data_IF_403308149059
#
_entry.id   IF_403308149059
#
_cell.length_a   1.000
_cell.length_b   1.000
_cell.length_c   1.000
_cell.angle_alpha   90.00
_cell.angle_beta   90.00
_cell.angle_gamma   90.00
#
_symmetry.space_group_name_H-M   'P 1'
#
loop_
_entity.id
_entity.type
_entity.pdbx_description
1 polymer ?
#
# COMPACT_ATOMS: atom_id res chain seq x y z
N UNK A 1 -50.13 -23.46 5.35
CA UNK A 1 -48.51 -24.14 5.40
C UNK A 1 -47.93 -22.49 5.95
N UNK A 2 -48.04 -22.12 7.86
CA UNK A 2 -47.04 -21.36 8.21
C UNK A 2 -45.81 -21.45 8.08
N UNK A 3 -44.58 -21.52 7.68
CA UNK A 3 -42.77 -21.71 7.54
C UNK A 3 -42.66 -20.25 8.74
N UNK A 4 -41.88 -20.35 9.77
CA UNK A 4 -41.63 -20.15 10.58
C UNK A 4 -40.95 -18.77 9.98
N UNK A 5 -40.92 -17.57 9.66
CA UNK A 5 -40.14 -16.52 8.59
C UNK A 5 -39.18 -16.08 9.87
N UNK A 6 -39.04 -16.35 11.19
CA UNK A 6 -37.95 -16.36 11.72
C UNK A 6 -36.65 -17.47 11.71
N UNK A 7 -36.96 -18.46 11.60
CA UNK A 7 -36.45 -19.44 10.92
C UNK A 7 -35.25 -19.12 9.85
N UNK A 8 -35.60 -18.05 9.10
CA UNK A 8 -35.01 -18.36 7.67
C UNK A 8 -33.84 -17.12 8.25
N UNK A 9 -34.53 -15.86 9.19
CA UNK A 9 -33.53 -14.58 9.09
C UNK A 9 -32.07 -15.07 10.20
N UNK A 10 -32.65 -16.31 10.87
CA UNK A 10 -31.06 -16.35 11.97
C UNK A 10 -29.76 -16.72 11.13
N UNK A 11 -30.44 -17.65 10.22
CA UNK A 11 -29.15 -18.19 9.22
C UNK A 11 -28.51 -17.61 8.63
N UNK A 12 -29.23 -16.05 7.93
CA UNK A 12 -28.37 -15.15 7.60
C UNK A 12 -27.25 -14.34 8.36
N UNK A 13 -27.87 -14.30 9.81
CA UNK A 13 -27.00 -13.38 11.13
C UNK A 13 -25.36 -14.42 11.34
N UNK A 14 -25.18 -15.36 11.17
CA UNK A 14 -24.32 -16.59 11.89
C UNK A 14 -23.14 -16.84 10.84
N UNK A 15 -22.67 -16.02 9.77
CA UNK A 15 -21.47 -16.17 8.84
C UNK A 15 -21.15 -14.75 8.16
N UNK A 16 -20.17 -14.39 7.92
CA UNK A 16 -18.94 -15.08 8.49
C UNK A 16 -18.56 -13.81 9.30
N UNK A 17 -17.62 -14.58 10.65
CA UNK A 17 -16.68 -14.06 10.96
C UNK A 17 -15.73 -15.36 11.11
N UNK A 18 -15.77 -15.92 10.65
CA UNK A 18 -15.07 -17.37 10.61
C UNK A 18 -14.33 -17.73 9.35
N UNK A 19 -13.51 -16.90 8.31
CA UNK A 19 -12.55 -17.01 7.56
C UNK A 19 -11.87 -15.48 7.06
N UNK A 20 -10.84 -15.13 8.58
CA UNK A 20 -9.85 -14.31 8.25
C UNK A 20 -8.82 -15.39 8.66
N UNK A 21 -8.43 -15.45 7.54
CA UNK A 21 -6.38 -16.16 7.69
C UNK A 21 -5.94 -14.94 7.81
N UNK A 22 -5.05 -15.37 9.26
CA UNK A 22 -4.64 -14.16 9.99
C UNK A 22 -3.26 -14.40 9.16
N UNK A 23 -3.56 -13.74 8.12
CA UNK A 23 -1.70 -13.22 7.96
C UNK A 23 -1.80 -11.37 8.36
N UNK A 24 -0.59 -10.96 8.36
CA UNK A 24 -0.34 -9.89 8.89
C UNK A 24 -1.13 -8.28 8.42
N UNK A 25 -2.27 -8.23 7.86
CA UNK A 25 -3.00 -7.42 7.91
C UNK A 25 -2.90 -5.89 8.22
N UNK A 26 -2.12 -5.03 7.97
CA UNK A 26 -2.11 -3.33 8.84
C UNK A 26 -3.08 -3.61 9.12
N UNK A 27 -3.49 -2.83 10.51
CA UNK A 27 -4.48 -1.91 11.40
C UNK A 27 -5.11 -1.41 10.53
N UNK A 28 -5.00 -0.73 9.57
CA UNK A 28 -5.63 -0.09 8.51
C UNK A 28 -6.33 -0.50 7.73
N UNK A 29 -5.92 -1.84 7.15
CA UNK A 29 -6.89 -2.72 6.53
C UNK A 29 -7.52 -3.42 7.48
N UNK A 30 -7.55 -4.25 8.38
CA UNK A 30 -8.58 -4.56 9.50
C UNK A 30 -9.61 -3.72 9.87
N UNK A 31 -9.39 -2.38 9.84
CA UNK A 31 -10.10 -1.63 9.98
C UNK A 31 -10.94 -1.35 9.12
N UNK A 32 -10.25 -1.32 7.95
CA UNK A 32 -11.15 -1.11 6.66
C UNK A 32 -12.18 -2.09 6.43
N UNK A 33 -11.85 -3.39 6.31
CA UNK A 33 -12.48 -4.46 5.96
C UNK A 33 -13.60 -4.61 7.03
N UNK A 34 -13.51 -4.52 8.46
CA UNK A 34 -14.60 -4.14 9.22
C UNK A 34 -15.78 -2.81 9.06
N UNK A 35 -15.30 -2.02 8.25
CA UNK A 35 -15.94 -0.97 7.78
C UNK A 35 -16.95 -1.49 6.65
N UNK A 36 -16.14 -2.29 5.79
CA UNK A 36 -16.95 -2.94 4.44
C UNK A 36 -17.71 -3.96 4.71
N UNK A 37 -16.98 -4.64 6.17
CA UNK A 37 -18.18 -5.51 7.15
C UNK A 37 -19.47 -5.25 7.63
N UNK A 38 -20.01 -4.31 8.04
CA UNK A 38 -20.47 -3.36 8.32
C UNK A 38 -21.73 -2.86 7.50
N UNK A 39 -20.76 -2.41 6.76
CA UNK A 39 -22.10 -2.30 5.27
C UNK A 39 -22.59 -2.99 4.56
N UNK A 40 -21.99 -4.11 4.57
CA UNK A 40 -22.43 -5.30 4.10
C UNK A 40 -23.80 -5.80 4.94
N UNK A 41 -23.29 -5.69 6.32
CA UNK A 41 -24.44 -6.24 6.99
C UNK A 41 -25.72 -5.48 7.22
N UNK A 42 -25.58 -3.79 7.27
CA UNK A 42 -26.59 -2.95 6.80
C UNK A 42 -27.17 -3.12 5.39
N UNK A 43 -26.52 -3.60 4.30
CA UNK A 43 -27.12 -3.80 2.88
C UNK A 43 -28.29 -5.37 3.02
N UNK A 44 -27.63 -6.13 3.80
CA UNK A 44 -28.60 -7.01 4.35
C UNK A 44 -29.58 -7.31 4.52
N UNK A 45 -29.62 -6.35 5.78
CA UNK A 45 -30.76 -6.16 6.75
C UNK A 45 -31.62 -5.26 5.85
N UNK A 46 -31.36 -4.11 5.44
CA UNK A 46 -32.09 -3.33 4.45
C UNK A 46 -33.28 -4.09 3.48
N UNK A 47 -32.44 -4.96 2.92
CA UNK A 47 -32.69 -6.10 1.69
C UNK A 47 -33.94 -6.56 2.28
N UNK A 48 -33.26 -7.42 3.15
CA UNK A 48 -34.46 -8.20 4.12
C UNK A 48 -35.76 -7.10 4.65
N UNK A 49 -35.49 -6.22 5.27
CA UNK A 49 -36.32 -4.97 5.62
C UNK A 49 -37.63 -4.86 4.38
N UNK A 50 -37.00 -4.45 3.12
CA UNK A 50 -37.56 -4.01 1.28
C UNK A 50 -38.51 -5.15 1.22
N UNK A 51 -37.78 -6.37 1.45
CA UNK A 51 -38.89 -7.50 1.14
C UNK A 51 -39.89 -8.01 1.90
N UNK A 52 -39.58 -7.75 2.75
CA UNK A 52 -41.25 -8.01 4.04
C UNK A 52 -42.29 -6.58 3.96
N UNK A 53 -41.65 -5.78 3.42
CA UNK A 53 -42.27 -4.40 3.56
C UNK A 53 -43.16 -4.88 1.96
N UNK A 54 -42.35 -4.79 1.14
CA UNK A 54 -43.19 -5.46 -0.17
C UNK A 54 -44.39 -6.86 -0.36
N UNK A 55 -43.76 -7.38 0.56
CA UNK A 55 -44.63 -8.67 0.45
C UNK A 55 -46.17 -8.86 1.27
N UNK A 56 -45.65 -7.91 3.04
CA UNK A 56 -46.74 -7.72 3.81
C UNK A 56 -48.14 -6.47 2.91
N UNK A 57 -48.58 -7.38 2.38
CA UNK A 57 -50.03 -6.30 1.83
C UNK A 57 -50.67 -6.52 2.92
N UNK A 58 -51.81 -5.38 3.17
CA UNK A 58 -52.67 -4.80 4.30
C UNK A 58 -51.95 -5.01 5.49
N UNK A 59 -50.56 -4.25 5.56
CA UNK A 59 -49.79 -4.26 6.86
C UNK A 59 -50.68 -2.95 8.18
N UNK A 60 -50.66 -3.15 9.05
CA UNK A 60 -51.19 -2.35 9.83
C UNK A 60 -50.52 -1.09 10.34
N UNK A 61 -51.09 0.45 10.43
CA UNK A 61 -50.16 1.37 10.34
C UNK A 61 -49.54 1.72 11.22
N UNK A 62 -48.78 0.51 12.56
CA UNK A 62 -48.09 0.73 13.40
C UNK A 62 -46.41 0.07 12.63
N UNK A 63 -46.86 -1.44 11.89
CA UNK A 63 -45.74 -1.62 11.64
C UNK A 63 -44.96 -0.85 10.15
N UNK A 64 -45.33 0.34 9.57
CA UNK A 64 -44.85 1.29 9.08
C UNK A 64 -43.76 1.88 9.45
N UNK A 65 -44.02 2.23 10.92
CA UNK A 65 -42.59 3.24 11.52
C UNK A 65 -41.43 2.00 12.16
N UNK A 66 -42.08 0.75 12.29
CA UNK A 66 -41.28 -0.29 12.40
C UNK A 66 -40.36 -0.72 11.44
N UNK A 67 -41.15 -0.91 10.22
CA UNK A 67 -40.07 -1.19 8.28
C UNK A 67 -39.19 -0.47 8.65
N UNK A 68 -39.64 1.74 8.87
CA UNK A 68 -38.51 2.15 8.62
C UNK A 68 -37.39 2.32 9.51
N UNK A 69 -38.08 2.21 11.17
CA UNK A 69 -36.25 1.90 11.89
C UNK A 69 -35.38 0.78 11.82
N UNK A 70 -36.08 -0.19 10.90
CA UNK A 70 -35.30 -1.40 10.67
C UNK A 70 -34.12 -1.07 9.44
N UNK A 71 -34.68 -0.05 8.69
CA UNK A 71 -33.62 0.57 7.59
C UNK A 71 -32.99 1.49 8.22
N UNK A 72 -33.63 2.33 8.95
CA UNK A 72 -32.57 4.17 9.46
C UNK A 72 -31.53 3.56 10.52
N UNK A 73 -31.81 2.57 11.35
CA UNK A 73 -31.05 1.87 12.38
C UNK A 73 -29.47 1.47 11.73
N UNK A 74 -29.71 0.18 10.77
CA UNK A 74 -28.59 -0.31 10.54
C UNK A 74 -27.64 0.48 9.38
N UNK A 75 -28.57 2.07 9.04
CA UNK A 75 -27.94 2.79 8.03
C UNK A 75 -26.95 3.47 8.92
N UNK A 76 -27.80 3.96 10.42
CA UNK A 76 -26.89 5.12 11.39
C UNK A 76 -25.96 4.31 11.39
N UNK A 77 -26.34 3.16 12.32
CA UNK A 77 -24.76 2.35 12.71
C UNK A 77 -23.91 1.79 12.12
N UNK A 78 -23.82 1.49 10.52
CA UNK A 78 -22.92 1.67 9.65
C UNK A 78 -22.25 2.58 9.51
N UNK A 79 -23.18 3.71 9.28
CA UNK A 79 -22.26 5.42 9.12
C UNK A 79 -21.14 5.39 10.26
N UNK A 80 -22.02 4.92 11.74
CA UNK A 80 -21.50 5.69 13.13
C UNK A 80 -20.01 5.04 12.89
N UNK A 81 -19.80 3.54 12.76
CA UNK A 81 -18.73 2.65 12.34
C UNK A 81 -17.87 3.28 11.60
N UNK A 82 -18.21 3.80 10.34
CA UNK A 82 -17.03 4.18 9.20
C UNK A 82 -16.72 5.70 9.70
N UNK A 83 -17.37 6.54 10.35
CA UNK A 83 -17.26 7.94 10.99
C UNK A 83 -16.18 7.29 11.86
N UNK A 84 -16.04 6.44 12.89
CA UNK A 84 -15.63 6.36 14.25
C UNK A 84 -14.28 5.55 13.92
N UNK A 85 -14.46 4.50 12.93
CA UNK A 85 -12.90 4.47 12.41
C UNK A 85 -12.25 5.06 11.50
N UNK A 86 -12.53 5.92 10.83
CA UNK A 86 -12.01 7.00 10.15
C UNK A 86 -11.12 8.18 10.85
N UNK A 87 -11.95 8.65 12.05
CA UNK A 87 -11.69 9.39 13.29
C UNK A 87 -10.19 8.70 14.01
N UNK A 88 -10.57 7.63 14.63
CA UNK A 88 -9.45 7.09 14.82
C UNK A 88 -8.62 6.82 14.60
N UNK A 89 -8.50 6.23 12.75
CA UNK A 89 -7.24 5.91 12.14
C UNK A 89 -6.06 7.32 11.85
N UNK A 90 -7.62 8.36 11.58
CA UNK A 90 -6.34 9.77 11.45
C UNK A 90 -5.74 10.11 12.87
N UNK A 91 -6.18 9.68 13.82
CA UNK A 91 -5.69 9.89 15.29
C UNK A 91 -4.41 9.22 15.96
N UNK A 92 -4.90 7.86 15.43
CA UNK A 92 -3.49 6.99 15.37
C UNK A 92 -2.48 6.96 14.68
N UNK A 93 -2.87 7.51 13.60
CA UNK A 93 -1.29 7.04 12.01
C UNK A 93 -0.60 8.33 12.43
N UNK A 94 0.81 8.37 11.81
CA UNK A 94 1.95 8.82 12.32
C UNK A 94 1.77 9.73 11.31
N UNK A 95 0.90 10.13 10.04
CA UNK A 95 1.40 10.55 9.47
C UNK A 95 0.19 11.81 9.57
N UNK A 96 -0.83 11.74 10.74
CA UNK A 96 -2.33 12.31 10.95
C UNK A 96 -3.61 12.24 10.09
N UNK A 97 -3.53 11.58 8.37
CA UNK A 97 -4.50 11.29 8.00
C UNK A 97 -3.69 10.24 6.74
N UNK A 98 -4.55 10.18 5.61
CA UNK A 98 -3.74 9.73 4.42
C UNK A 98 -2.89 10.53 3.11
N UNK A 99 -2.07 9.68 2.97
CA UNK A 99 -1.43 9.56 2.48
C UNK A 99 -1.53 9.56 0.83
N UNK A 100 -0.13 10.30 0.27
CA UNK A 100 -0.26 9.68 -1.09
C UNK A 100 1.62 10.21 -1.57
N UNK A 101 2.29 9.00 -1.49
CA UNK A 101 3.57 9.42 -1.60
C UNK A 101 4.18 8.61 -2.99
N UNK A 102 5.10 8.74 -3.64
CA UNK A 102 5.72 8.19 -4.66
C UNK A 102 7.57 8.33 -4.03
N UNK A 103 8.20 7.57 -5.08
CA UNK A 103 9.66 7.36 -5.05
C UNK A 103 9.48 5.97 -6.11
N UNK A 104 10.81 6.80 -6.86
CA UNK A 104 10.69 6.09 -8.29
C UNK A 104 11.91 4.82 -7.64
N UNK A 105 12.24 3.61 -8.32
CA UNK A 105 13.32 2.72 -7.82
C UNK A 105 13.79 1.80 -9.33
N UNK A 106 14.87 1.41 -8.94
CA UNK A 106 15.05 0.59 -10.36
C UNK A 106 16.47 -0.38 -8.86
N UNK A 107 16.60 -1.83 -10.04
CA UNK A 107 17.19 -2.86 -9.17
C UNK A 107 18.08 -3.44 -10.41
N UNK A 108 19.41 -3.82 -9.78
CA UNK A 108 20.39 -4.09 -10.64
C UNK A 108 20.97 -5.26 -10.04
N UNK A 109 21.06 -6.24 -10.78
CA UNK A 109 21.54 -7.58 -10.43
C UNK A 109 22.76 -8.40 -11.42
N UNK A 110 24.28 -7.79 -11.28
CA UNK A 110 25.40 -7.93 -11.92
C UNK A 110 25.31 -7.49 -13.21
N UNK A 111 25.07 -5.69 -13.18
CA UNK A 111 24.95 -4.75 -13.91
C UNK A 111 24.00 -5.04 -14.69
N UNK A 112 22.84 -5.71 -14.79
CA UNK A 112 21.97 -6.08 -15.51
C UNK A 112 20.73 -5.29 -14.64
N UNK A 113 20.05 -4.79 -15.47
CA UNK A 113 18.69 -4.20 -14.52
C UNK A 113 17.42 -5.54 -14.28
N UNK A 114 16.79 -5.24 -13.27
CA UNK A 114 15.55 -6.20 -13.39
C UNK A 114 14.18 -5.43 -13.01
N UNK A 115 13.37 -6.08 -13.69
CA UNK A 115 11.74 -5.65 -13.28
C UNK A 115 11.56 -7.02 -12.30
N UNK A 116 10.40 -6.29 -11.10
CA UNK A 116 9.45 -6.43 -10.97
C UNK A 116 8.28 -7.51 -11.58
N UNK A 117 7.73 -8.53 -10.78
CA UNK A 117 6.38 -9.06 -11.63
C UNK A 117 5.22 -8.09 -12.32
N UNK A 118 4.98 -8.65 -13.44
CA UNK A 118 4.08 -7.49 -14.21
C UNK A 118 2.41 -7.88 -13.17
N UNK A 119 2.07 -6.42 -12.63
CA UNK A 119 0.68 -6.56 -12.04
C UNK A 119 -0.45 -7.21 -12.90
N UNK A 120 -1.28 -7.89 -12.64
CA UNK A 120 -2.16 -8.71 -12.80
C UNK A 120 -3.74 -8.71 -12.45
N UNK A 121 -4.43 -8.83 -13.22
CA UNK A 121 -6.32 -8.76 -12.45
C UNK A 121 -6.82 -7.30 -12.52
N UNK A 122 -7.87 -7.31 -11.66
CA UNK A 122 -8.80 -5.69 -12.12
C UNK A 122 -8.02 -4.93 -10.85
N UNK A 123 -7.42 -5.11 -9.94
CA UNK A 123 -6.58 -4.14 -9.31
C UNK A 123 -5.40 -3.70 -9.75
N UNK A 124 -4.69 -4.12 -11.15
CA UNK A 124 -3.60 -3.51 -11.94
C UNK A 124 -2.53 -3.50 -10.57
N UNK A 125 -2.42 -3.88 -9.34
CA UNK A 125 -0.90 -3.60 -8.93
C UNK A 125 -0.25 -5.04 -8.26
N UNK A 126 1.15 -4.81 -7.75
CA UNK A 126 1.76 -5.71 -6.98
C UNK A 126 1.78 -4.89 -5.39
N UNK A 127 1.60 -5.64 -4.29
CA UNK A 127 1.47 -4.92 -3.07
C UNK A 127 0.17 -4.99 -2.11
N UNK A 128 0.19 -4.47 -1.30
CA UNK A 128 -0.88 -3.70 0.25
C UNK A 128 -2.12 -2.98 -0.83
N UNK A 129 -3.12 -2.64 -0.54
CA UNK A 129 -3.68 -1.04 -0.58
C UNK A 129 -2.80 -0.23 -0.17
N UNK A 130 -2.36 0.04 0.52
CA UNK A 130 -1.20 0.72 1.56
C UNK A 130 -0.09 0.93 1.02
N UNK A 131 1.09 0.27 0.59
CA UNK A 131 2.16 0.16 -0.30
C UNK A 131 2.08 -0.86 -1.89
N UNK A 132 2.14 -0.64 -3.04
CA UNK A 132 2.62 -1.09 -3.98
C UNK A 132 3.17 -0.60 -4.96
N UNK A 133 3.17 -1.25 -5.99
CA UNK A 133 3.24 -0.80 -7.79
C UNK A 133 2.52 -1.29 -8.74
N UNK A 134 2.79 0.03 -9.77
CA UNK A 134 1.68 -0.02 -11.09
C UNK A 134 2.56 -0.86 -11.84
N UNK A 135 3.73 -1.40 -11.89
CA UNK A 135 4.62 -1.81 -13.14
C UNK A 135 4.98 -1.14 -13.92
N UNK A 136 5.58 0.23 -13.28
CA UNK A 136 5.88 1.79 -13.56
C UNK A 136 7.67 2.54 -12.79
N UNK A 137 7.82 0.70 -12.37
CA UNK A 137 9.22 1.29 -11.30
C UNK A 137 9.09 2.74 -10.26
N UNK A 138 7.62 2.39 -9.57
CA UNK A 138 7.79 3.36 -8.39
C UNK A 138 7.03 2.79 -7.58
N UNK A 139 7.47 3.26 -6.53
CA UNK A 139 6.64 2.55 -5.12
C UNK A 139 5.31 4.12 -4.70
N UNK A 140 4.35 2.95 -4.45
CA UNK A 140 3.42 4.05 -3.96
C UNK A 140 3.16 3.93 -2.54
N UNK A 141 2.92 4.89 -1.76
CA UNK A 141 2.70 4.38 -0.69
C UNK A 141 1.11 5.75 -0.62
N UNK A 142 -0.10 4.59 -0.15
CA UNK A 142 -1.37 5.79 -0.50
C UNK A 142 -2.42 4.92 0.94
N UNK A 143 -2.89 5.60 1.35
CA UNK A 143 -3.93 5.50 2.53
C UNK A 143 -3.19 6.00 3.59
N UNK A 144 -3.59 5.38 4.86
CA UNK A 144 -3.90 5.85 5.97
C UNK A 144 -2.11 5.15 7.09
N UNK A 145 -1.06 5.26 6.94
CA UNK A 145 0.21 5.28 7.54
C UNK A 145 -0.21 5.02 9.14
N UNK A 146 -0.49 3.67 9.98
CA UNK A 146 -0.35 3.55 11.57
C UNK A 146 1.01 3.77 11.88
N UNK A 147 1.98 2.92 11.42
CA UNK A 147 3.20 3.26 11.39
C UNK A 147 4.20 4.14 10.04
N UNK A 148 5.04 4.69 10.35
CA UNK A 148 5.88 5.52 9.18
C UNK A 148 6.61 3.98 8.75
N UNK A 149 6.81 3.18 9.29
CA UNK A 149 7.55 1.57 9.26
C UNK A 149 6.91 1.25 8.17
N UNK A 150 5.99 1.48 7.66
CA UNK A 150 5.22 1.16 6.39
C UNK A 150 5.21 1.01 5.12
N UNK A 151 5.97 2.79 5.30
CA UNK A 151 6.55 3.73 4.02
C UNK A 151 8.00 3.19 4.46
N UNK A 152 8.80 2.06 4.84
CA UNK A 152 9.82 1.75 4.21
C UNK A 152 10.45 0.68 3.12
N UNK A 153 11.65 0.93 2.94
CA UNK A 153 11.91 -0.20 1.64
C UNK A 153 11.67 -1.06 1.87
N UNK A 154 11.79 -1.97 3.27
CA UNK A 154 11.70 -3.13 3.99
C UNK A 154 10.16 -4.11 3.74
N UNK A 155 9.67 -3.17 4.29
CA UNK A 155 8.15 -2.87 3.96
C UNK A 155 8.08 -3.47 2.61
N UNK A 156 8.02 -2.03 2.03
CA UNK A 156 7.64 -2.76 0.64
C UNK A 156 8.48 -3.52 -0.21
N UNK A 157 9.33 -4.34 0.01
CA UNK A 157 10.15 -5.43 -0.56
C UNK A 157 9.21 -6.66 0.41
N UNK A 158 8.86 -6.51 1.17
CA UNK A 158 8.18 -7.73 1.60
C UNK A 158 6.85 -7.90 1.37
N UNK A 159 5.76 -6.67 1.10
CA UNK A 159 4.45 -6.76 0.49
C UNK A 159 4.11 -7.36 -1.19
N UNK A 160 5.20 -6.84 -1.69
CA UNK A 160 5.39 -7.33 -2.62
C UNK A 160 5.66 -8.72 -3.20
N UNK A 161 6.03 -9.52 -2.26
CA UNK A 161 6.27 -10.79 -2.42
C UNK A 161 7.62 -11.69 -2.12
N UNK A 162 8.56 -10.34 -1.88
CA UNK A 162 10.17 -10.85 -2.14
C UNK A 162 10.76 -10.39 -0.19
N UNK A 163 11.75 -10.04 -0.44
CA UNK A 163 12.38 -9.32 0.87
C UNK A 163 13.51 -8.82 1.12
N UNK A 164 13.60 -7.75 1.98
CA UNK A 164 15.23 -6.85 1.48
C UNK A 164 15.44 -6.99 2.88
N UNK A 165 16.82 -6.98 3.51
CA UNK A 165 17.67 -6.69 4.89
C UNK A 165 18.98 -6.55 4.16
N UNK A 166 19.59 -6.25 5.03
CA UNK A 166 21.19 -5.84 4.84
C UNK A 166 22.33 -6.12 3.79
N UNK A 167 21.71 -7.41 3.78
CA UNK A 167 22.93 -8.29 2.76
C UNK A 167 21.92 -9.72 2.19
N UNK A 168 20.84 -9.32 1.95
CA UNK A 168 20.13 -10.16 1.27
C UNK A 168 18.68 -9.32 -0.10
N UNK A 169 18.90 -9.75 -0.88
CA UNK A 169 17.33 -9.78 -1.84
C UNK A 169 16.92 -10.55 -2.28
N UNK A 170 15.34 -10.55 -1.85
CA UNK A 170 14.51 -11.35 -2.80
C UNK A 170 13.55 -10.95 -3.57
N UNK A 171 13.24 -10.95 -4.70
CA UNK A 171 12.06 -10.19 -5.43
C UNK A 171 11.31 -11.20 -6.63
N UNK A 172 10.18 -11.36 -6.30
CA UNK A 172 9.37 -12.01 -7.84
C UNK A 172 10.07 -11.58 -9.03
N UNK A 173 9.72 -12.08 -10.01
CA UNK A 173 10.51 -11.56 -11.48
C UNK A 173 9.07 -12.10 -12.43
N UNK A 174 9.11 -11.55 -13.32
CA UNK A 174 7.58 -12.67 -14.68
C UNK A 174 8.22 -14.19 -14.96
N UNK A 175 9.68 -14.46 -15.02
CA UNK A 175 10.45 -15.49 -15.41
C UNK A 175 10.85 -16.63 -13.93
N UNK A 176 10.07 -15.99 -13.14
CA UNK A 176 10.60 -16.96 -11.46
C UNK A 176 10.57 -15.65 -10.56
N UNK A 177 12.55 -16.20 -9.59
CA UNK A 177 12.46 -14.79 -8.53
C UNK A 177 13.89 -14.85 -9.08
N UNK A 178 14.24 -13.72 -8.20
CA UNK A 178 15.79 -13.74 -7.84
C UNK A 178 15.75 -13.58 -6.51
N UNK A 179 16.52 -14.23 -5.85
CA UNK A 179 17.12 -14.45 -4.35
C UNK A 179 18.92 -14.22 -4.57
N UNK A 180 19.20 -13.50 -3.71
CA UNK A 180 20.77 -12.83 -3.95
C UNK A 180 21.04 -12.14 -2.58
N UNK A 181 22.66 -12.90 -1.86
CA UNK A 181 22.88 -13.06 -0.47
C UNK A 181 24.33 -12.09 -1.04
N UNK A 182 24.65 -11.26 -0.06
CA UNK A 182 26.03 -11.04 -0.01
C UNK A 182 27.09 -12.38 0.16
N UNK A 183 28.45 -11.83 -0.57
CA UNK A 183 29.05 -13.40 -1.18
C UNK A 183 28.39 -14.04 -2.10
N UNK A 184 27.48 -14.10 -2.62
CA UNK A 184 27.33 -14.64 -3.91
C UNK A 184 27.70 -14.47 -5.49
N UNK A 185 28.24 -15.10 -6.00
CA UNK A 185 28.99 -14.45 -7.38
C UNK A 185 28.00 -14.57 -8.41
N UNK A 186 28.36 -13.75 -9.11
CA UNK A 186 27.95 -12.79 -10.20
C UNK A 186 28.48 -13.77 -11.62
N UNK A 187 28.18 -13.25 -12.62
CA UNK A 187 28.31 -14.33 -14.13
C UNK A 187 29.91 -13.52 -14.26
N UNK A 188 30.59 -12.99 -13.71
CA UNK A 188 32.26 -12.84 -14.07
C UNK A 188 32.82 -13.31 -13.04
N UNK A 189 32.63 -14.25 -12.16
CA UNK A 189 33.40 -14.80 -10.77
C UNK A 189 33.69 -13.98 -9.96
N UNK A 190 33.48 -12.61 -9.45
CA UNK A 190 33.52 -12.05 -8.30
C UNK A 190 31.97 -12.13 -7.53
N UNK A 191 32.65 -12.34 -6.15
CA UNK A 191 31.53 -11.86 -5.20
C UNK A 191 30.52 -10.24 -5.10
N UNK A 192 29.36 -10.89 -5.19
CA UNK A 192 28.53 -9.52 -4.75
C UNK A 192 28.43 -8.98 -3.41
N UNK A 193 28.03 -8.01 -3.62
CA UNK A 193 27.44 -7.30 -2.26
C UNK A 193 26.38 -6.20 -2.32
N UNK A 194 25.01 -6.42 -1.99
CA UNK A 194 23.71 -5.95 -1.96
C UNK A 194 24.28 -4.52 -1.22
N UNK A 195 23.26 -3.06 -1.97
CA UNK A 195 23.84 -1.78 -1.67
C UNK A 195 22.94 -0.99 -2.17
N UNK A 196 22.24 -0.52 -1.69
CA UNK A 196 21.17 0.65 -1.33
C UNK A 196 21.64 2.19 -1.39
N UNK A 197 20.97 2.92 -2.23
CA UNK A 197 21.35 4.25 -2.89
C UNK A 197 20.13 4.74 -2.69
N UNK A 198 20.07 6.28 -1.90
CA UNK A 198 18.84 6.93 -2.29
C UNK A 198 18.88 8.52 -2.74
N UNK A 199 18.46 8.49 -3.71
CA UNK A 199 18.43 10.20 -4.10
C UNK A 199 17.66 11.19 -3.70
N UNK A 200 17.65 11.90 -2.98
CA UNK A 200 16.68 12.84 -2.51
C UNK A 200 16.96 14.51 -2.74
N UNK A 201 15.33 14.98 -2.91
CA UNK A 201 15.79 16.66 -2.79
C UNK A 201 16.05 17.13 -1.28
N UNK A 202 16.99 17.75 -1.05
CA UNK A 202 18.00 18.66 -0.21
C UNK A 202 16.59 20.21 0.09
N UNK A 203 16.17 20.33 -0.94
CA UNK A 203 15.47 21.77 -0.68
C UNK A 203 13.61 21.46 -1.41
N UNK A 204 13.26 20.27 -0.75
CA UNK A 204 11.78 19.95 -1.22
C UNK A 204 10.42 20.61 -1.27
N UNK A 205 10.86 22.11 -0.49
CA UNK A 205 9.86 22.81 -0.28
C UNK A 205 10.01 24.30 -1.56
N UNK A 206 11.21 24.26 -2.32
CA UNK A 206 11.29 24.83 -3.53
C UNK A 206 10.50 24.57 -4.50
N UNK A 207 10.08 25.77 -5.26
CA UNK A 207 9.35 25.04 -6.89
C UNK A 207 10.38 25.69 -7.73
N UNK A 208 11.07 24.52 -8.05
CA UNK A 208 12.63 24.34 -8.79
C UNK A 208 13.17 24.67 -8.77
N UNK A 209 14.72 24.40 -9.47
CA UNK A 209 15.54 24.76 -9.10
C UNK A 209 16.10 23.94 -7.22
N UNK A 210 15.50 22.44 -8.08
CA UNK A 210 16.03 21.30 -6.57
C UNK A 210 17.40 20.71 -6.84
N UNK A 211 17.46 20.67 -5.48
CA UNK A 211 18.98 20.04 -5.15
C UNK A 211 19.18 18.86 -4.66
N UNK A 212 19.94 17.73 -5.30
CA UNK A 212 19.35 16.66 -4.66
C UNK A 212 21.30 16.04 -4.35
N UNK A 213 20.87 15.06 -2.74
CA UNK A 213 22.03 14.55 -2.29
C UNK A 213 21.77 13.07 -2.86
N UNK A 214 22.90 11.86 -3.15
CA UNK A 214 23.17 10.95 -2.85
C UNK A 214 23.58 10.35 -1.76
N UNK A 215 22.97 9.09 -0.90
CA UNK A 215 23.14 8.60 0.17
C UNK A 215 22.87 7.06 0.50
N UNK A 216 24.08 6.54 1.13
CA UNK A 216 23.83 5.03 1.45
C UNK A 216 22.32 5.06 2.12
N UNK A 217 21.58 4.29 1.63
CA UNK A 217 20.51 3.87 2.33
C UNK A 217 20.28 2.40 2.68
N UNK A 218 19.83 1.81 3.83
CA UNK A 218 19.30 0.94 4.66
C UNK A 218 17.86 0.45 4.32
N UNK A 219 17.57 -1.36 4.57
CA UNK A 219 16.48 -1.64 4.26
C UNK A 219 15.05 -0.54 5.38
N UNK A 220 15.46 -0.22 6.24
CA UNK A 220 14.90 0.44 6.52
C UNK A 220 14.46 1.76 6.53
N UNK A 221 14.81 2.14 5.24
CA UNK A 221 14.71 3.90 4.82
C UNK A 221 13.52 3.84 4.48
N UNK A 222 12.66 4.95 5.35
CA UNK A 222 11.65 5.32 5.01
C UNK A 222 11.62 6.57 3.54
N UNK A 223 10.76 6.30 3.11
CA UNK A 223 10.31 7.40 2.19
C UNK A 223 9.90 8.52 2.22
N UNK A 224 10.76 9.47 1.43
CA UNK A 224 10.45 10.92 1.39
C UNK A 224 8.89 11.18 1.05
N UNK A 225 8.16 11.85 1.96
CA UNK A 225 6.46 12.16 2.12
C UNK A 225 6.00 12.72 0.29
N UNK A 226 6.29 12.76 -0.42
CA UNK A 226 6.34 13.65 -1.85
C UNK A 226 5.32 12.73 -3.14
N UNK A 227 4.27 13.16 -3.60
CA UNK A 227 3.64 12.91 -4.42
C UNK A 227 3.59 12.57 -6.00
N UNK A 228 4.78 13.39 -5.99
CA UNK A 228 5.63 13.36 -7.42
C UNK A 228 7.22 13.10 -7.06
N UNK A 229 7.75 12.65 -8.08
CA UNK A 229 9.30 12.24 -8.19
C UNK A 229 9.43 13.38 -9.41
N UNK A 230 11.18 13.98 -8.94
CA UNK A 230 11.28 14.67 -7.46
C UNK A 230 10.05 15.64 -7.16
N UNK A 231 9.83 15.96 -5.93
CA UNK A 231 11.12 15.98 -5.09
C UNK A 231 10.96 14.42 -3.97
N UNK A 232 10.13 13.65 -4.46
CA UNK A 232 9.89 12.50 -4.16
C UNK A 232 11.45 11.45 -4.22
N UNK A 233 11.62 10.17 -3.61
CA UNK A 233 13.18 9.62 -3.88
C UNK A 233 13.36 9.08 -5.12
N UNK A 234 14.59 8.80 -5.59
CA UNK A 234 14.86 7.83 -6.45
C UNK A 234 15.74 6.92 -5.38
N UNK A 235 15.81 5.79 -5.86
CA UNK A 235 15.92 4.47 -5.06
C UNK A 235 16.81 3.73 -5.82
N UNK A 236 17.87 3.23 -5.64
CA UNK A 236 18.59 2.42 -6.58
C UNK A 236 19.33 1.22 -5.56
N UNK A 237 18.66 -0.01 -6.26
CA UNK A 237 19.31 -1.49 -5.37
C UNK A 237 20.15 -1.78 -6.33
N UNK A 238 20.93 -2.10 -6.12
CA UNK A 238 22.36 -2.72 -6.80
C UNK A 238 22.75 -4.23 -6.00
N UNK A 239 22.91 -5.12 -6.88
CA UNK A 239 23.88 -6.36 -6.38
C UNK A 239 25.00 -6.84 -7.52
N UNK A 240 26.36 -6.52 -6.89
CA UNK A 240 27.33 -6.78 -7.94
C UNK A 240 28.68 -6.20 -6.85
N UNK A 241 29.57 -5.78 -7.73
CA UNK A 241 30.96 -5.21 -7.24
C UNK A 241 30.71 -4.14 -5.70
N UNK A 242 31.71 -4.00 -4.53
CA UNK A 242 31.09 -2.58 -3.79
C UNK A 242 31.37 -1.70 -4.58
N UNK A 243 30.74 -0.94 -4.15
CA UNK A 243 31.44 1.12 -4.34
C UNK A 243 30.63 2.05 -3.64
N UNK A 244 31.29 3.03 -3.99
CA UNK A 244 31.52 4.22 -2.95
C UNK A 244 29.84 4.56 -2.91
N UNK A 245 29.72 4.63 -4.56
CA UNK A 245 28.49 5.46 -5.27
C UNK A 245 28.10 4.62 -6.24
N UNK A 246 27.18 4.85 -6.80
CA UNK A 246 25.98 4.41 -7.53
C UNK A 246 26.04 5.57 -8.74
N UNK A 247 26.41 5.04 -10.31
CA UNK A 247 26.33 5.86 -11.26
C UNK A 247 24.95 5.75 -11.89
N UNK A 248 24.18 4.87 -11.30
CA UNK A 248 22.84 4.76 -11.89
C UNK A 248 21.69 5.78 -11.37
N UNK A 249 20.65 6.15 -11.87
CA UNK A 249 19.41 7.73 -11.74
C UNK A 249 18.59 7.26 -12.44
N UNK A 250 17.63 6.88 -11.39
CA UNK A 250 16.26 6.81 -12.34
C UNK A 250 15.27 7.77 -13.02
N UNK A 251 14.54 7.25 -14.18
CA UNK A 251 14.62 8.03 -15.53
C UNK A 251 13.85 9.55 -14.82
N UNK A 252 13.14 9.17 -14.06
CA UNK A 252 12.30 10.47 -13.99
C UNK A 252 13.74 11.37 -13.01
N UNK A 253 14.40 11.30 -12.31
CA UNK A 253 15.64 12.39 -11.57
C UNK A 253 15.86 12.46 -13.39
N UNK A 254 16.88 11.56 -14.02
CA UNK A 254 17.57 11.99 -15.39
C UNK A 254 17.15 12.96 -16.18
N UNK A 255 15.41 13.06 -16.10
CA UNK A 255 14.46 13.78 -17.41
C UNK A 255 14.85 15.16 -16.71
N UNK A 256 14.78 15.61 -15.03
CA UNK A 256 14.85 16.18 -14.10
C UNK A 256 15.81 17.48 -14.54
N UNK A 257 17.04 17.09 -14.79
CA UNK A 257 18.19 16.93 -14.90
C UNK A 257 18.26 17.46 -16.39
N UNK A 258 18.08 16.97 -16.86
CA UNK A 258 18.19 17.26 -18.36
C UNK A 258 17.71 18.82 -19.19
N UNK A 259 16.01 18.58 -17.87
CA UNK A 259 15.51 20.19 -17.98
C UNK A 259 16.27 21.02 -16.96
N UNK A 260 17.24 20.76 -16.49
CA UNK A 260 17.92 21.56 -15.56
C UNK A 260 16.72 21.92 -14.31
N UNK A 261 15.57 21.35 -13.87
CA UNK A 261 14.74 21.21 -12.60
C UNK A 261 15.56 20.93 -11.38
N UNK A 262 16.37 20.36 -11.38
CA UNK A 262 17.33 19.33 -10.69
C UNK A 262 19.01 19.55 -11.05
N UNK A 263 19.43 19.82 -9.57
CA UNK A 263 21.16 19.84 -9.77
C UNK A 263 21.61 18.74 -8.68
N UNK A 264 22.74 18.64 -8.59
CA UNK A 264 23.40 18.08 -7.50
C UNK A 264 23.86 19.09 -5.77
N UNK A 265 23.35 18.85 -5.00
CA UNK A 265 23.75 19.76 -4.25
C UNK A 265 25.58 19.92 -3.85
N UNK A 266 25.80 21.22 -3.59
CA UNK A 266 26.97 21.26 -3.65
C UNK A 266 27.49 20.58 -2.53
N UNK A 267 28.25 19.68 -2.43
CA UNK A 267 29.52 18.80 -1.77
C UNK A 267 29.94 19.86 -0.51
N UNK A 268 29.48 19.74 1.09
CA UNK A 268 29.86 20.79 1.43
C UNK A 268 31.10 20.99 1.59
N UNK A 269 31.98 21.98 1.21
CA UNK A 269 33.16 22.29 1.16
C UNK A 269 33.55 22.63 2.82
#
# INVERSE_FOLDING_TARGET
MRLPLAAALAAILLLPGALAHEDAASVGEGIAQNGMNAVAVALAFMAVAVVIALGWKGKPDRAKPVLFLLIVIPVVLATAVLVGSTIYLNQVSATGGPVHWHADFEIWSCGQKIDLVDPTGLENRVGTAVVHEHGDDRIHVEGVLVDLEEASLHEFFEVVGGGLSAGELAVPLNAGSLAVRNGDLCPDGQAGELQLWAYRVANPRERGGWQYVQERADPDYVLSPHSAVPPGDCIILEFGPPRERTDRLCETYRLALERGELTPAAEGG
#
